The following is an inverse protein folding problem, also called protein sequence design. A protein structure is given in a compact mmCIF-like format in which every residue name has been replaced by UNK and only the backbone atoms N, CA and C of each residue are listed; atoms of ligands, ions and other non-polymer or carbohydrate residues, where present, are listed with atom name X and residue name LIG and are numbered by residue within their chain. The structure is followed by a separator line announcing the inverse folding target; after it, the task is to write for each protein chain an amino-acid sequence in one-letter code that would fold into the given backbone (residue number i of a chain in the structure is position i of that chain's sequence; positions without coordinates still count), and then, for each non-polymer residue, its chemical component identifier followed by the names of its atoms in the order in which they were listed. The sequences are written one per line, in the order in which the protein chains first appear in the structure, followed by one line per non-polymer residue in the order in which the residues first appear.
data_IF_556391114436
#
_entry.id   IF_556391114436
#
_cell.length_a   1.000
_cell.length_b   1.000
_cell.length_c   1.000
_cell.angle_alpha   90.00
_cell.angle_beta   90.00
_cell.angle_gamma   90.00
#
_symmetry.space_group_name_H-M   'P 1'
#
loop_
_entity.id
_entity.type
_entity.pdbx_description
1 polymer ?
#
# COMPACT_ATOMS: atom_id res chain seq x y z
N UNK A 1 -37.38 -2.05 42.85
CA UNK A 1 -35.93 -1.92 42.42
C UNK A 1 -35.38 -3.04 41.70
N UNK A 2 -34.53 -2.16 40.71
CA UNK A 2 -34.36 -3.06 39.97
C UNK A 2 -33.08 -4.28 39.86
N UNK A 3 -33.07 -5.47 39.13
CA UNK A 3 -32.33 -6.41 39.81
C UNK A 3 -30.99 -6.38 39.19
N UNK A 4 -30.46 -6.05 40.27
CA UNK A 4 -28.65 -6.31 40.25
C UNK A 4 -27.75 -7.36 39.34
N UNK A 5 -27.07 -7.40 38.68
CA UNK A 5 -26.22 -8.45 38.24
C UNK A 5 -24.68 -8.78 38.62
N UNK A 6 -24.72 -10.04 38.42
CA UNK A 6 -22.72 -10.04 38.97
C UNK A 6 -22.59 -10.60 36.83
N UNK A 7 -20.86 -10.76 37.08
CA UNK A 7 -20.03 -11.10 36.47
C UNK A 7 -20.29 -12.25 36.42
N UNK A 8 -19.92 -12.80 34.86
CA UNK A 8 -19.57 -14.05 35.11
C UNK A 8 -18.06 -14.80 34.26
N UNK A 9 -17.34 -13.93 34.06
CA UNK A 9 -15.68 -14.21 33.51
C UNK A 9 -15.20 -13.56 34.89
N UNK A 10 -14.06 -14.50 35.33
CA UNK A 10 -12.80 -13.14 36.37
C UNK A 10 -12.48 -12.33 36.34
N UNK A 11 -13.04 -11.62 34.86
CA UNK A 11 -11.87 -10.72 34.35
C UNK A 11 -13.24 -9.28 35.23
N UNK A 12 -12.86 -8.75 35.96
CA UNK A 12 -13.39 -7.58 36.59
C UNK A 12 -13.57 -6.32 36.08
N UNK A 13 -12.67 -6.05 35.39
CA UNK A 13 -12.71 -4.49 34.69
C UNK A 13 -12.94 -4.14 33.71
N UNK A 14 -13.58 -2.95 33.56
CA UNK A 14 -14.31 -2.66 31.98
C UNK A 14 -12.92 -2.38 31.14
N UNK A 15 -12.66 -3.17 30.49
CA UNK A 15 -11.94 -2.88 29.34
C UNK A 15 -12.55 -3.03 27.68
N UNK A 16 -11.80 -2.30 27.18
CA UNK A 16 -12.52 -2.92 25.60
C UNK A 16 -12.53 -3.95 24.98
N UNK A 17 -12.29 -5.60 25.47
CA UNK A 17 -12.59 -6.55 25.40
C UNK A 17 -13.42 -7.35 26.42
N UNK A 18 -14.04 -6.47 27.27
CA UNK A 18 -14.65 -6.92 28.24
C UNK A 18 -16.26 -6.36 28.37
N UNK A 19 -16.74 -5.94 27.28
CA UNK A 19 -17.78 -5.32 26.85
C UNK A 19 -18.92 -6.04 27.89
N UNK A 20 -19.95 -6.00 28.36
CA UNK A 20 -21.14 -6.63 28.98
C UNK A 20 -22.35 -5.83 28.27
N UNK A 21 -23.34 -6.70 27.55
CA UNK A 21 -24.21 -6.46 27.48
C UNK A 21 -25.69 -7.25 27.96
N UNK A 22 -26.71 -6.29 28.89
CA UNK A 22 -27.95 -7.02 29.97
C UNK A 22 -28.76 -7.48 28.95
N UNK A 23 -28.82 -9.01 29.23
CA UNK A 23 -30.03 -9.48 28.60
C UNK A 23 -30.74 -10.26 29.40
N UNK A 24 -32.16 -10.25 29.53
CA UNK A 24 -33.45 -11.31 29.43
C UNK A 24 -33.50 -12.53 29.20
N UNK A 25 -32.90 -14.01 30.02
CA UNK A 25 -32.79 -15.06 29.32
C UNK A 25 -34.55 -15.50 29.44
N UNK A 26 -34.75 -16.94 28.74
CA UNK A 26 -35.49 -17.09 28.79
C UNK A 26 -36.28 -17.40 30.29
N UNK A 27 -35.56 -18.05 31.22
CA UNK A 27 -35.92 -17.95 32.37
C UNK A 27 -36.12 -16.85 33.01
N UNK A 28 -36.44 -15.72 32.41
CA UNK A 28 -37.03 -13.97 33.10
C UNK A 28 -36.17 -13.24 34.45
N UNK A 29 -34.70 -14.26 34.10
CA UNK A 29 -33.59 -13.31 34.85
C UNK A 29 -32.49 -12.67 33.74
N UNK A 30 -31.88 -11.30 34.24
CA UNK A 30 -31.52 -10.42 33.96
C UNK A 30 -30.13 -11.18 33.76
N UNK A 31 -29.09 -10.88 33.18
CA UNK A 31 -27.80 -11.68 32.93
C UNK A 31 -27.13 -11.28 32.04
N UNK A 32 -25.76 -10.99 32.48
CA UNK A 32 -24.80 -10.35 31.36
C UNK A 32 -24.49 -11.29 30.84
N UNK A 33 -24.44 -10.70 29.41
CA UNK A 33 -23.70 -11.57 27.74
C UNK A 33 -22.41 -10.67 27.60
N UNK A 34 -21.38 -11.37 27.63
CA UNK A 34 -20.30 -10.47 26.83
C UNK A 34 -20.12 -10.71 25.67
N UNK A 35 -19.70 -9.80 25.37
CA UNK A 35 -19.84 -8.57 23.87
C UNK A 35 -18.12 -8.87 23.32
N UNK A 36 -17.74 -9.42 21.97
CA UNK A 36 -17.16 -9.56 21.05
C UNK A 36 -16.91 -7.69 21.32
N UNK A 37 -15.22 -7.39 20.91
CA UNK A 37 -15.13 -5.82 19.90
C UNK A 37 -15.69 -5.94 18.73
N UNK A 38 -16.21 -4.58 18.42
CA UNK A 38 -17.17 -4.76 17.09
C UNK A 38 -15.65 -4.63 16.23
N UNK A 39 -16.37 -5.48 14.89
CA UNK A 39 -15.38 -5.59 13.34
C UNK A 39 -15.45 -4.63 12.89
N UNK A 40 -14.16 -4.12 12.72
CA UNK A 40 -14.30 -3.10 11.27
C UNK A 40 -14.23 -3.42 10.17
N UNK A 41 -14.79 -2.63 9.28
CA UNK A 41 -14.87 -2.88 7.72
C UNK A 41 -13.45 -2.61 7.14
N UNK A 42 -13.08 -3.90 5.86
CA UNK A 42 -11.84 -3.44 5.62
C UNK A 42 -12.17 -2.48 4.43
N UNK A 43 -10.70 -1.46 4.62
CA UNK A 43 -10.81 -0.02 3.59
C UNK A 43 -9.63 -1.09 2.71
N UNK A 44 -9.86 0.31 1.70
CA UNK A 44 -8.92 0.27 0.48
C UNK A 44 -8.06 1.21 0.52
N UNK A 45 -6.66 0.12 0.40
CA UNK A 45 -5.28 0.35 0.29
C UNK A 45 -5.04 2.26 0.25
N UNK A 46 -5.54 2.67 -0.71
CA UNK A 46 -4.83 4.03 -1.13
C UNK A 46 -5.61 5.37 -0.57
N UNK A 47 -6.92 4.79 -0.92
CA UNK A 47 -8.24 5.83 -0.25
C UNK A 47 -8.78 5.60 0.67
N UNK A 48 -8.48 4.47 1.59
CA UNK A 48 -9.10 4.78 3.34
C UNK A 48 -10.66 4.29 2.54
N UNK A 49 -10.96 4.50 1.97
CA UNK A 49 -12.65 4.04 1.87
C UNK A 49 -13.04 2.51 2.18
N UNK A 50 -14.08 2.60 2.82
CA UNK A 50 -14.66 1.28 3.47
C UNK A 50 -15.39 0.31 2.06
N UNK A 51 -14.35 -1.01 1.98
CA UNK A 51 -14.59 -1.80 0.97
C UNK A 51 -16.21 -2.43 0.76
N UNK A 52 -16.86 -2.13 -0.29
CA UNK A 52 -18.33 -2.86 -0.16
C UNK A 52 -18.06 -4.24 -0.89
N UNK A 53 -19.20 -4.66 -0.22
CA UNK A 53 -19.12 -5.86 -0.63
C UNK A 53 -18.37 -7.09 0.03
N UNK A 54 -17.74 -6.53 1.26
CA UNK A 54 -17.21 -8.01 1.73
C UNK A 54 -17.22 -7.35 3.80
N UNK A 55 -17.44 -8.10 3.88
CA UNK A 55 -18.08 -8.87 5.36
C UNK A 55 -17.15 -8.53 6.21
N UNK A 56 -17.93 -7.05 7.01
CA UNK A 56 -16.41 -6.84 8.19
C UNK A 56 -16.42 -8.36 9.39
N UNK A 57 -15.11 -9.06 9.49
CA UNK A 57 -14.70 -9.80 10.10
C UNK A 57 -13.53 -9.72 11.50
N UNK A 58 -13.35 -10.38 12.34
CA UNK A 58 -12.08 -10.44 12.95
C UNK A 58 -11.41 -11.42 12.11
N UNK A 59 -9.88 -11.08 12.64
CA UNK A 59 -8.77 -12.12 11.31
C UNK A 59 -9.27 -13.74 11.86
N UNK A 60 -9.00 -13.38 12.84
CA UNK A 60 -9.85 -15.50 13.24
C UNK A 60 -10.82 -16.28 12.89
N UNK A 61 -12.16 -15.14 12.54
CA UNK A 61 -13.30 -15.80 12.17
C UNK A 61 -13.55 -15.06 10.81
N UNK A 62 -12.03 -14.74 10.33
CA UNK A 62 -12.26 -14.73 8.48
C UNK A 62 -11.92 -15.91 7.74
N UNK A 63 -11.04 -16.78 8.70
CA UNK A 63 -10.99 -18.17 8.08
C UNK A 63 -11.72 -19.13 7.57
N UNK A 64 -13.20 -18.44 8.27
CA UNK A 64 -14.43 -19.91 8.40
C UNK A 64 -15.08 -19.14 7.87
N UNK A 65 -14.84 -18.05 7.17
CA UNK A 65 -16.16 -17.60 5.85
C UNK A 65 -15.87 -18.42 4.42
N UNK A 66 -16.91 -18.30 3.76
CA UNK A 66 -16.70 -18.47 2.55
C UNK A 66 -15.71 -17.35 1.59
N UNK A 67 -15.25 -17.81 0.43
CA UNK A 67 -14.72 -17.10 0.04
C UNK A 67 -15.26 -15.69 -0.67
N UNK A 68 -16.32 -16.05 -0.90
CA UNK A 68 -17.46 -15.43 -1.82
C UNK A 68 -18.04 -14.20 -0.53
N UNK A 69 -17.63 -14.49 0.55
CA UNK A 69 -17.89 -13.43 1.72
C UNK A 69 -16.44 -12.18 2.04
N UNK A 70 -15.50 -12.56 1.22
CA UNK A 70 -14.36 -12.06 1.66
C UNK A 70 -14.08 -11.12 0.70
N UNK A 71 -14.31 -11.64 -0.89
CA UNK A 71 -13.57 -11.17 -2.08
C UNK A 71 -14.75 -9.97 -2.71
N UNK A 72 -14.12 -9.76 -3.73
CA UNK A 72 -15.09 -8.97 -4.66
C UNK A 72 -14.85 -9.52 -6.24
N UNK A 73 -15.71 -10.01 -7.48
CA UNK A 73 -15.74 -10.89 -8.53
C UNK A 73 -15.08 -9.65 -9.79
N UNK A 74 -13.83 -9.02 -9.09
CA UNK A 74 -13.00 -8.01 -10.28
C UNK A 74 -11.25 -7.96 -9.92
N UNK A 75 -10.72 -7.69 -10.45
CA UNK A 75 -9.13 -7.74 -10.05
C UNK A 75 -8.92 -6.76 -9.46
N UNK A 76 -8.20 -7.04 -8.40
CA UNK A 76 -7.70 -6.20 -7.05
C UNK A 76 -9.13 -5.81 -6.13
N UNK A 77 -9.77 -6.67 -6.48
CA UNK A 77 -11.27 -6.96 -5.81
C UNK A 77 -10.57 -7.53 -4.11
N UNK A 78 -10.73 -6.27 -3.15
CA UNK A 78 -10.79 -6.41 -1.79
C UNK A 78 -9.73 -5.58 -1.15
N UNK A 79 -8.75 -5.68 -2.23
CA UNK A 79 -7.50 -4.56 -1.89
C UNK A 79 -8.14 -2.78 -2.37
N UNK A 80 -8.40 -2.81 -3.60
CA UNK A 80 -8.62 -1.38 -4.20
C UNK A 80 -10.44 -1.57 -4.21
N UNK A 81 -10.67 0.03 -3.70
CA UNK A 81 -12.17 0.34 -4.24
C UNK A 81 -12.04 0.43 -5.89
N UNK A 82 -13.34 0.61 -6.64
CA UNK A 82 -13.40 0.74 -7.73
C UNK A 82 -13.43 1.90 -8.53
N UNK A 83 -13.10 3.26 -8.27
CA UNK A 83 -12.39 4.35 -8.50
C UNK A 83 -10.85 4.63 -8.10
N UNK A 84 -10.32 3.55 -7.46
CA UNK A 84 -8.88 4.00 -7.48
C UNK A 84 -8.27 2.87 -8.54
N UNK A 85 -8.94 1.81 -8.68
CA UNK A 85 -8.84 0.83 -9.91
C UNK A 85 -9.09 1.26 -11.30
N UNK A 86 -10.46 2.01 -11.38
CA UNK A 86 -10.34 2.80 -12.88
C UNK A 86 -9.11 3.78 -12.80
N UNK A 87 -8.85 4.50 -12.13
CA UNK A 87 -7.60 5.59 -12.42
C UNK A 87 -5.84 4.79 -12.63
N UNK A 88 -6.15 3.40 -11.97
CA UNK A 88 -4.67 3.05 -12.15
C UNK A 88 -4.80 2.12 -13.35
N UNK A 89 -5.77 1.89 -14.37
CA UNK A 89 -6.07 1.08 -15.67
C UNK A 89 -5.65 2.64 -16.37
N UNK A 90 -6.38 3.75 -16.06
CA UNK A 90 -6.60 4.54 -17.13
C UNK A 90 -5.07 5.29 -16.87
N UNK A 91 -4.23 5.21 -15.96
CA UNK A 91 -3.11 5.30 -15.79
C UNK A 91 -1.91 4.91 -16.38
N UNK A 92 -2.16 3.52 -15.94
CA UNK A 92 -1.45 2.64 -16.78
C UNK A 92 -1.12 2.40 -18.26
N UNK A 93 -2.04 2.72 -18.73
CA UNK A 93 -2.76 2.69 -20.14
C UNK A 93 -1.72 4.23 -21.14
N UNK A 94 -2.50 5.14 -20.03
CA UNK A 94 -1.99 6.77 -20.99
C UNK A 94 -0.35 6.61 -21.00
N UNK A 95 0.28 5.91 -19.73
CA UNK A 95 1.91 5.75 -19.46
C UNK A 95 2.14 5.48 -20.72
N UNK A 96 1.97 3.94 -20.96
CA UNK A 96 2.47 3.05 -22.49
C UNK A 96 2.47 3.80 -23.19
N UNK A 97 1.76 4.65 -23.80
CA UNK A 97 0.88 5.39 -24.82
C UNK A 97 2.09 6.29 -25.12
N UNK A 98 2.26 6.99 -23.94
CA UNK A 98 2.97 8.42 -23.79
C UNK A 98 4.40 8.01 -24.61
N UNK A 99 4.77 6.57 -23.80
CA UNK A 99 6.38 5.85 -23.63
C UNK A 99 6.70 5.45 -25.38
N UNK A 100 5.34 4.55 -25.74
CA UNK A 100 5.80 4.44 -27.50
C UNK A 100 5.52 5.54 -28.20
N UNK A 101 4.80 6.38 -28.22
CA UNK A 101 4.80 7.68 -29.19
C UNK A 101 6.28 8.39 -28.63
N UNK A 102 6.55 8.60 -27.68
CA UNK A 102 8.31 9.20 -27.45
C UNK A 102 9.36 8.51 -27.83
N UNK A 103 9.49 6.84 -27.48
CA UNK A 103 10.28 5.93 -28.44
C UNK A 103 9.98 6.34 -29.67
N UNK A 104 8.55 6.35 -30.41
CA UNK A 104 8.61 6.47 -32.29
C UNK A 104 9.45 7.79 -32.51
N UNK A 105 9.01 8.76 -31.65
CA UNK A 105 9.50 10.20 -32.04
C UNK A 105 10.63 10.31 -32.16
N UNK A 106 11.38 9.88 -30.62
CA UNK A 106 12.81 9.54 -30.69
C UNK A 106 13.67 8.98 -31.95
N UNK A 107 12.88 8.01 -32.34
CA UNK A 107 13.99 7.10 -33.33
C UNK A 107 13.58 7.78 -34.98
N UNK A 108 12.77 8.67 -34.90
CA UNK A 108 12.45 9.48 -35.85
C UNK A 108 13.03 10.44 -36.24
N UNK A 109 13.36 11.57 -35.44
CA UNK A 109 14.45 12.16 -35.09
C UNK A 109 15.83 11.52 -35.38
N UNK A 110 16.32 10.40 -35.18
CA UNK A 110 17.50 10.04 -35.12
C UNK A 110 17.77 9.38 -36.86
N UNK A 111 16.46 9.11 -37.57
CA UNK A 111 16.71 9.22 -38.96
C UNK A 111 16.28 9.90 -39.71
N UNK A 112 15.94 11.20 -39.50
CA UNK A 112 15.89 12.61 -40.27
C UNK A 112 17.11 13.39 -40.07
N UNK A 113 17.43 13.07 -38.78
CA UNK A 113 18.73 14.52 -38.55
C UNK A 113 19.90 13.50 -39.75
N UNK A 114 20.30 14.55 -40.58
CA UNK A 114 21.01 14.83 -41.73
C UNK A 114 22.78 14.06 -40.76
N UNK A 115 22.81 12.91 -41.36
CA UNK A 115 24.13 12.35 -41.62
C UNK A 115 25.50 13.43 -41.66
N UNK A 116 25.91 14.36 -40.11
CA UNK A 116 26.39 15.81 -40.84
C UNK A 116 27.69 14.75 -41.65
N UNK A 117 28.99 15.21 -42.46
CA UNK A 117 29.71 14.12 -43.02
C UNK A 117 30.85 14.43 -41.90
N UNK A 118 30.94 13.20 -41.65
CA UNK A 118 31.95 13.53 -41.04
C UNK A 118 33.67 13.85 -41.83
N UNK A 119 33.99 14.79 -41.64
CA UNK A 119 34.97 15.54 -41.72
C UNK A 119 36.16 14.74 -41.27
N UNK A 120 36.98 14.04 -42.04
CA UNK A 120 38.08 13.58 -42.06
C UNK A 120 39.20 14.52 -41.88
N UNK A 121 39.84 13.83 -40.38
CA UNK A 121 41.17 14.68 -40.25
C UNK A 121 41.77 13.44 -39.78
N UNK A 122 43.19 12.70 -40.64
CA UNK A 122 43.56 12.02 -40.12
C UNK A 122 45.16 12.92 -39.52
N UNK A 123 46.06 12.50 -38.97
CA UNK A 123 46.89 12.97 -37.71
C UNK A 123 47.98 13.34 -37.70
N UNK A 124 48.29 14.75 -36.84
CA UNK A 124 49.33 15.22 -36.84
C UNK A 124 50.29 15.33 -35.20
N UNK A 125 51.11 14.48 -35.23
CA UNK A 125 51.89 14.48 -34.24
C UNK A 125 52.18 15.30 -32.97
N UNK A 126 52.45 15.09 -31.44
CA UNK A 126 53.62 15.78 -31.05
C UNK A 126 53.47 17.35 -30.32
N UNK A 127 53.42 17.63 -28.82
CA UNK A 127 54.37 17.32 -27.95
C UNK A 127 53.69 17.31 -26.46
N UNK A 128 55.22 16.84 -25.59
CA UNK A 128 54.75 16.65 -24.34
C UNK A 128 54.86 17.49 -23.04
N UNK A 129 54.12 17.86 -22.10
CA UNK A 129 54.68 18.31 -21.10
C UNK A 129 54.10 18.01 -19.91
N UNK A 130 54.91 17.33 -18.72
CA UNK A 130 54.43 17.08 -17.44
C UNK A 130 53.88 17.71 -16.44
N UNK A 131 53.56 17.63 -15.30
CA UNK A 131 53.78 17.77 -14.47
C UNK A 131 52.66 17.54 -13.41
N UNK A 132 53.52 16.67 -12.35
CA UNK A 132 52.47 16.34 -11.30
C UNK A 132 51.38 16.65 -10.18
N UNK A 133 50.60 15.73 -9.67
CA UNK A 133 49.92 15.64 -8.24
C UNK A 133 48.61 16.56 -8.14
N UNK A 134 47.62 15.58 -7.62
CA UNK A 134 46.54 16.02 -7.03
C UNK A 134 45.37 15.07 -6.54
N UNK A 135 45.69 14.39 -5.32
CA UNK A 135 44.02 13.62 -4.79
C UNK A 135 42.79 13.94 -5.24
N UNK A 136 41.87 13.68 -5.70
CA UNK A 136 40.76 12.80 -4.51
C UNK A 136 39.90 12.32 -5.39
N UNK A 137 39.22 11.16 -4.98
CA UNK A 137 38.15 9.99 -5.20
C UNK A 137 36.79 10.41 -4.34
N UNK A 138 35.92 11.58 -5.04
CA UNK A 138 34.71 11.71 -4.40
C UNK A 138 33.66 10.46 -4.22
N UNK A 139 33.92 9.76 -3.46
CA UNK A 139 32.87 8.32 -2.86
C UNK A 139 31.44 9.46 -2.08
N UNK A 140 30.45 8.97 -3.20
CA UNK A 140 29.21 9.11 -2.68
C UNK A 140 28.88 8.47 -1.15
N UNK A 141 28.32 8.98 -0.56
CA UNK A 141 28.17 8.28 0.86
C UNK A 141 26.59 7.72 0.77
N UNK A 142 26.81 6.50 1.36
CA UNK A 142 25.57 5.64 1.69
C UNK A 142 24.77 6.48 2.89
N UNK A 143 23.15 6.58 2.75
CA UNK A 143 22.64 7.58 4.19
C UNK A 143 22.06 6.02 4.40
N UNK A 144 22.91 6.27 5.56
CA UNK A 144 22.51 4.64 7.01
C UNK A 144 21.15 5.47 7.82
N UNK A 145 20.38 4.40 7.81
CA UNK A 145 19.00 4.69 8.39
C UNK A 145 19.72 4.91 10.31
N UNK A 146 19.20 6.13 10.89
CA UNK A 146 19.04 6.11 12.55
C UNK A 146 17.88 6.03 13.09
N UNK A 147 17.54 6.08 13.85
CA UNK A 147 16.55 6.01 15.41
C UNK A 147 15.17 5.68 15.11
N UNK A 148 14.88 4.48 15.58
CA UNK A 148 13.86 3.83 16.35
C UNK A 148 14.04 4.33 17.56
N UNK A 149 13.32 5.47 18.27
CA UNK A 149 13.15 5.77 19.68
C UNK A 149 12.22 7.34 19.75
N UNK A 150 11.25 6.12 20.42
CA UNK A 150 10.25 7.27 21.44
C UNK A 150 9.37 6.33 21.52
N UNK A 151 9.15 6.19 23.50
CA UNK A 151 8.24 5.87 24.54
C UNK A 151 7.08 5.44 24.17
#
# INVERSE_FOLDING_TARGET
MVQRLTLRRRLSYNTKSNRRRIVRTPGGRLVYQYVKKNKTVPKCGQCKEKLKGIRPTRPCERSRLSKRQKTVARTYGGVLCHSCLRERIVRAFLIEEQKIVKALKSQRELLVKPVKPVAEKKPAKAQASKSAGGKSAAKKPAQKSTGKSKK
#
